data_IF_891317639390
#
_entry.id   IF_891317639390
#
_cell.length_a   1.000
_cell.length_b   1.000
_cell.length_c   1.000
_cell.angle_alpha   90.00
_cell.angle_beta   90.00
_cell.angle_gamma   90.00
#
_symmetry.space_group_name_H-M   'P 1'
#
loop_
_entity.id
_entity.type
_entity.pdbx_description
1 polymer ?
#
# COMPACT_ATOMS: atom_id res chain seq x y z
N UNK A 1 66.50 -66.66 33.22
CA UNK A 1 64.99 -66.54 33.01
C UNK A 1 64.99 -65.29 34.14
N UNK A 2 64.63 -64.45 33.19
CA UNK A 2 64.23 -63.10 33.79
C UNK A 2 63.85 -62.20 32.36
N UNK A 3 62.39 -62.05 32.53
CA UNK A 3 61.77 -61.16 31.46
C UNK A 3 61.59 -59.57 32.26
N UNK A 4 62.08 -58.63 32.07
CA UNK A 4 61.13 -57.66 32.41
C UNK A 4 60.97 -57.04 31.13
N UNK A 5 59.76 -56.67 31.17
CA UNK A 5 59.02 -56.32 30.05
C UNK A 5 58.58 -54.78 29.98
N UNK A 6 59.66 -53.65 29.39
CA UNK A 6 59.41 -52.20 29.80
C UNK A 6 58.03 -51.83 29.08
N UNK A 7 57.22 -51.83 29.26
CA UNK A 7 55.61 -50.96 28.99
C UNK A 7 56.37 -49.38 28.48
N UNK A 8 56.12 -49.31 27.51
CA UNK A 8 55.99 -47.77 26.69
C UNK A 8 54.49 -47.64 26.50
N UNK A 9 54.93 -46.48 27.65
CA UNK A 9 53.13 -46.07 27.69
C UNK A 9 53.16 -44.58 26.83
N UNK A 10 52.67 -44.74 25.95
CA UNK A 10 52.13 -44.10 24.73
C UNK A 10 51.96 -42.65 25.33
N UNK A 11 52.12 -41.73 24.79
CA UNK A 11 51.25 -40.36 25.26
C UNK A 11 49.86 -40.03 25.04
N UNK A 12 48.96 -40.11 26.05
CA UNK A 12 47.61 -39.77 25.75
C UNK A 12 47.51 -38.52 24.99
N UNK A 13 47.27 -38.37 23.42
CA UNK A 13 47.20 -37.24 22.93
C UNK A 13 46.47 -36.19 23.88
N UNK A 14 46.65 -35.28 24.30
CA UNK A 14 46.07 -33.64 24.27
C UNK A 14 45.59 -33.16 23.23
N UNK A 15 43.71 -33.74 23.03
CA UNK A 15 43.40 -33.32 22.12
C UNK A 15 43.02 -31.71 21.69
N UNK A 16 43.24 -30.97 22.81
CA UNK A 16 42.83 -29.44 22.94
C UNK A 16 43.59 -28.72 23.96
N UNK A 17 44.97 -28.21 23.76
CA UNK A 17 45.54 -27.10 24.96
C UNK A 17 45.45 -25.53 23.89
N UNK A 18 44.31 -25.31 24.41
CA UNK A 18 44.23 -23.75 23.93
C UNK A 18 44.90 -22.48 24.70
N UNK A 19 46.07 -22.25 24.66
CA UNK A 19 46.67 -20.93 25.18
C UNK A 19 45.29 -20.21 25.38
N UNK A 20 45.65 -19.25 26.71
CA UNK A 20 45.28 -18.27 26.56
C UNK A 20 44.62 -17.03 25.61
N UNK A 21 45.09 -16.68 24.68
CA UNK A 21 45.24 -16.22 23.55
C UNK A 21 44.01 -17.05 22.74
N UNK A 22 44.29 -18.12 22.46
CA UNK A 22 43.21 -18.74 21.22
C UNK A 22 41.72 -19.07 21.96
N UNK A 23 41.96 -19.22 23.35
CA UNK A 23 40.90 -19.19 23.84
C UNK A 23 40.15 -17.58 24.01
N UNK A 24 40.58 -16.64 24.36
CA UNK A 24 40.00 -15.06 24.01
C UNK A 24 39.38 -15.01 22.40
N UNK A 25 40.36 -15.71 21.94
CA UNK A 25 40.04 -15.84 19.91
C UNK A 25 38.29 -16.43 19.84
N UNK A 26 38.52 -17.72 20.63
CA UNK A 26 37.20 -18.69 20.74
C UNK A 26 36.04 -18.01 21.17
N UNK A 27 36.01 -17.31 22.28
CA UNK A 27 35.29 -16.56 22.53
C UNK A 27 34.64 -15.02 22.18
N UNK A 28 35.34 -14.40 22.04
CA UNK A 28 35.10 -13.19 20.69
C UNK A 28 34.42 -14.11 19.40
N UNK A 29 34.74 -14.82 19.07
CA UNK A 29 33.90 -15.58 17.71
C UNK A 29 32.73 -16.17 17.93
N UNK A 30 32.66 -16.70 19.39
CA UNK A 30 31.49 -17.14 19.63
C UNK A 30 30.71 -15.72 20.39
N UNK A 31 30.82 -14.75 20.85
CA UNK A 31 30.34 -13.84 21.42
C UNK A 31 29.75 -12.67 20.08
N UNK A 32 30.08 -12.86 19.10
CA UNK A 32 29.59 -11.90 18.19
C UNK A 32 28.38 -12.57 17.86
N UNK A 33 28.09 -13.91 16.98
CA UNK A 33 26.92 -14.26 16.41
C UNK A 33 25.88 -14.56 17.84
N UNK A 34 26.37 -14.78 19.23
CA UNK A 34 25.45 -15.19 20.15
C UNK A 34 24.60 -13.67 20.81
N UNK A 35 25.43 -12.44 20.59
CA UNK A 35 24.94 -11.28 20.62
C UNK A 35 23.91 -10.79 19.57
N UNK A 36 24.40 -10.97 18.10
CA UNK A 36 23.75 -10.97 16.97
C UNK A 36 21.90 -11.86 17.33
N UNK A 37 21.68 -13.11 17.89
CA UNK A 37 20.64 -14.13 18.12
C UNK A 37 20.03 -13.54 19.22
N UNK A 38 20.66 -13.08 20.27
CA UNK A 38 20.26 -12.23 21.46
C UNK A 38 19.53 -11.02 21.19
N UNK A 39 20.08 -10.92 20.16
CA UNK A 39 19.23 -9.59 19.63
C UNK A 39 18.21 -9.64 18.66
N UNK A 40 17.80 -11.31 17.64
CA UNK A 40 16.95 -11.16 17.45
C UNK A 40 15.69 -11.98 17.99
N UNK A 41 15.95 -12.68 18.97
CA UNK A 41 15.40 -13.03 20.54
C UNK A 41 14.81 -11.82 20.57
N UNK A 42 15.42 -11.13 21.90
CA UNK A 42 14.75 -9.85 21.95
C UNK A 42 13.49 -9.49 21.03
N UNK A 43 13.94 -8.92 19.89
CA UNK A 43 13.04 -8.49 18.72
C UNK A 43 11.77 -9.51 19.02
N UNK A 44 11.70 -10.47 18.18
CA UNK A 44 10.92 -11.74 18.23
C UNK A 44 10.02 -11.57 19.14
N UNK A 45 10.78 -11.86 20.74
CA UNK A 45 9.77 -11.37 21.90
C UNK A 45 8.66 -10.49 21.52
N UNK A 46 9.07 -9.13 21.85
CA UNK A 46 8.55 -7.64 21.43
C UNK A 46 7.46 -7.63 20.07
N UNK A 47 7.38 -8.28 18.84
CA UNK A 47 6.92 -8.70 18.24
C UNK A 47 5.89 -9.22 18.15
N UNK A 48 6.38 -10.56 19.05
CA UNK A 48 5.40 -11.80 19.18
C UNK A 48 4.52 -11.47 20.71
N UNK A 49 4.51 -10.66 21.27
CA UNK A 49 3.82 -9.76 22.61
C UNK A 49 2.95 -8.83 21.74
N UNK A 50 3.39 -7.91 20.83
CA UNK A 50 2.52 -6.98 20.25
C UNK A 50 1.28 -7.92 19.87
N UNK A 51 1.74 -8.93 18.91
CA UNK A 51 0.73 -9.71 17.90
C UNK A 51 0.08 -10.66 18.70
N UNK A 52 0.28 -11.31 19.91
CA UNK A 52 -0.15 -11.88 21.04
C UNK A 52 -1.25 -11.23 21.14
N UNK A 53 -1.18 -9.67 21.61
CA UNK A 53 -2.20 -8.70 21.92
C UNK A 53 -3.15 -8.57 21.31
N UNK A 54 -2.37 -8.23 20.27
CA UNK A 54 -3.79 -7.61 18.80
C UNK A 54 -4.35 -9.21 18.70
N UNK A 55 -4.13 -10.44 18.84
CA UNK A 55 -4.97 -11.70 18.65
C UNK A 55 -5.81 -12.16 19.60
N UNK A 56 -4.87 -11.31 20.60
CA UNK A 56 -6.51 -11.70 21.82
C UNK A 56 -7.34 -10.74 21.83
N UNK A 57 -7.19 -9.70 20.94
CA UNK A 57 -7.99 -8.79 20.69
C UNK A 57 -9.67 -9.24 20.07
N UNK A 58 -9.02 -9.89 19.12
CA UNK A 58 -9.77 -9.95 17.66
C UNK A 58 -9.16 -9.62 16.35
N UNK A 59 -7.89 -8.59 16.71
CA UNK A 59 -6.80 -8.20 15.26
C UNK A 59 -6.53 -9.30 14.61
N UNK A 60 -5.79 -8.90 13.72
CA UNK A 60 -4.88 -10.19 13.31
C UNK A 60 -3.45 -9.17 12.51
N UNK A 61 -2.64 -10.13 12.76
CA UNK A 61 -0.85 -9.74 12.00
C UNK A 61 -0.54 -10.92 11.20
N UNK A 62 0.58 -10.38 9.81
CA UNK A 62 0.67 -11.51 8.97
C UNK A 62 2.70 -10.80 9.35
N UNK A 63 3.72 -11.88 9.19
CA UNK A 63 4.76 -11.51 8.92
C UNK A 63 4.93 -11.46 7.39
N UNK A 64 6.04 -10.87 7.03
CA UNK A 64 7.13 -10.55 5.73
C UNK A 64 6.53 -12.13 4.80
N UNK A 65 7.33 -13.25 5.37
CA UNK A 65 7.00 -14.31 4.84
C UNK A 65 5.86 -15.34 4.26
N UNK A 66 4.63 -14.32 4.88
CA UNK A 66 3.13 -15.26 4.74
C UNK A 66 2.74 -14.07 3.49
N UNK A 67 3.27 -12.79 3.33
CA UNK A 67 3.17 -12.27 1.70
C UNK A 67 3.71 -13.14 0.74
N UNK A 68 4.54 -13.77 0.84
CA UNK A 68 5.45 -14.92 -0.31
C UNK A 68 5.32 -16.02 -0.65
N UNK A 69 3.73 -16.48 0.12
CA UNK A 69 3.23 -17.99 -0.24
C UNK A 69 2.23 -17.15 -1.19
N UNK A 70 2.55 -18.22 -2.40
CA UNK A 70 1.22 -18.27 -3.23
C UNK A 70 0.20 -19.01 -2.45
N UNK A 71 -0.97 -18.44 -3.48
CA UNK A 71 -2.27 -19.04 -2.70
C UNK A 71 -2.46 -20.58 -2.56
N UNK A 72 -2.44 -21.63 -1.49
CA UNK A 72 -2.34 -22.77 -1.43
C UNK A 72 -0.92 -23.83 -1.12
N UNK A 73 0.26 -23.03 -0.72
CA UNK A 73 0.83 -23.68 -0.44
C UNK A 73 1.38 -22.78 1.11
N UNK A 74 2.07 -24.26 2.07
CA UNK A 74 2.35 -23.25 3.18
C UNK A 74 3.78 -22.74 3.16
N UNK A 75 3.47 -21.44 4.03
CA UNK A 75 4.29 -20.31 3.68
C UNK A 75 5.96 -20.99 4.20
N UNK A 76 6.79 -20.60 3.65
CA UNK A 76 8.18 -20.83 3.63
C UNK A 76 8.97 -20.16 4.58
N UNK A 77 9.16 -20.93 5.57
CA UNK A 77 9.60 -20.44 6.97
C UNK A 77 11.17 -19.89 7.40
N UNK A 78 11.33 -18.67 7.41
CA UNK A 78 12.94 -17.75 6.74
C UNK A 78 13.65 -19.11 7.87
N UNK A 79 15.25 -19.12 7.38
CA UNK A 79 16.19 -18.99 8.32
C UNK A 79 16.35 -20.49 8.74
N UNK A 80 18.01 -20.59 9.94
CA UNK A 80 17.70 -21.95 10.19
C UNK A 80 17.10 -22.63 10.75
N UNK A 81 16.65 -24.00 10.59
CA UNK A 81 15.69 -24.94 11.11
C UNK A 81 15.62 -25.05 12.61
N UNK A 82 17.36 -24.82 13.19
CA UNK A 82 17.72 -25.47 14.05
C UNK A 82 17.21 -24.27 15.24
N UNK A 83 17.59 -23.25 14.60
CA UNK A 83 17.03 -21.32 15.37
C UNK A 83 15.52 -21.59 15.72
N UNK A 84 14.86 -21.92 14.91
CA UNK A 84 13.40 -22.13 15.15
C UNK A 84 12.54 -23.13 15.92
N UNK A 85 13.52 -24.44 15.85
CA UNK A 85 13.64 -25.05 17.31
C UNK A 85 13.67 -25.05 18.20
N UNK A 86 14.72 -23.89 18.29
CA UNK A 86 15.33 -23.75 19.71
C UNK A 86 14.50 -22.36 20.37
N UNK A 87 13.89 -21.45 19.70
CA UNK A 87 13.94 -20.05 19.51
C UNK A 87 12.20 -19.67 18.58
N UNK A 88 11.61 -20.42 18.23
CA UNK A 88 10.33 -20.36 17.81
C UNK A 88 10.67 -19.85 16.32
N UNK A 89 9.29 -20.14 15.25
CA UNK A 89 9.38 -19.83 14.18
C UNK A 89 9.41 -18.75 13.43
N UNK A 90 9.24 -17.72 14.29
CA UNK A 90 9.32 -16.51 13.99
C UNK A 90 10.77 -15.35 13.84
N UNK A 91 11.81 -16.07 14.44
CA UNK A 91 12.90 -15.50 14.78
C UNK A 91 13.68 -14.58 13.80
N UNK A 92 13.24 -15.05 12.30
CA UNK A 92 13.86 -14.36 11.16
C UNK A 92 12.90 -14.17 10.27
N UNK A 93 11.68 -14.02 10.65
CA UNK A 93 10.31 -13.60 10.15
C UNK A 93 10.21 -11.74 10.84
N UNK A 94 9.43 -11.05 10.51
CA UNK A 94 9.09 -9.58 10.79
C UNK A 94 7.56 -9.29 10.79
N UNK A 95 7.19 -8.47 11.80
CA UNK A 95 5.87 -8.45 11.25
C UNK A 95 5.79 -6.83 10.14
N UNK A 96 5.07 -7.22 9.83
CA UNK A 96 4.47 -6.06 8.20
C UNK A 96 2.82 -5.80 8.24
N UNK A 97 2.36 -6.63 7.92
CA UNK A 97 0.72 -6.15 8.03
C UNK A 97 0.17 -6.22 9.74
N UNK A 98 -0.54 -5.08 9.56
CA UNK A 98 -1.24 -5.64 11.07
C UNK A 98 -2.99 -4.70 10.61
N UNK A 99 -3.61 -5.63 11.29
CA UNK A 99 -5.24 -5.22 11.73
C UNK A 99 -5.65 -4.86 12.77
N UNK A 100 -6.14 -4.03 13.24
CA UNK A 100 -6.37 -3.91 14.55
C UNK A 100 -8.31 -4.01 14.44
N UNK A 101 -8.55 -4.84 15.32
CA UNK A 101 -10.44 -4.76 15.16
C UNK A 101 -11.23 -3.74 15.97
N UNK A 102 -12.49 -3.86 15.70
CA UNK A 102 -12.99 -2.54 16.15
C UNK A 102 -13.25 -2.72 18.05
N UNK A 103 -13.41 -3.82 18.21
CA UNK A 103 -14.04 -3.41 19.90
C UNK A 103 -12.71 -3.30 20.79
N UNK A 104 -11.19 -3.01 20.33
CA UNK A 104 -10.05 -3.04 20.98
C UNK A 104 -9.35 -1.51 20.85
N UNK A 105 -8.86 -1.29 22.28
CA UNK A 105 -8.58 0.18 23.28
C UNK A 105 -7.10 0.06 21.83
N UNK A 106 -7.51 0.89 20.53
CA UNK A 106 -6.47 1.65 19.69
C UNK A 106 -5.40 2.15 20.57
N UNK A 107 -5.79 2.65 21.91
CA UNK A 107 -4.57 3.69 22.40
C UNK A 107 -3.11 2.86 23.32
N UNK A 108 -3.81 1.51 23.66
CA UNK A 108 -3.01 0.73 24.20
C UNK A 108 -2.53 -0.03 23.38
N UNK A 109 -2.49 -0.24 22.16
CA UNK A 109 -2.17 -1.32 21.36
C UNK A 109 -1.17 -0.60 20.09
N UNK A 110 -1.25 0.42 19.62
CA UNK A 110 -1.07 1.33 18.92
C UNK A 110 0.88 1.59 19.52
N UNK A 111 0.95 1.64 20.68
CA UNK A 111 2.80 1.92 21.77
C UNK A 111 3.34 0.96 21.32
N UNK A 112 2.45 -0.58 21.17
CA UNK A 112 3.18 -1.77 21.21
C UNK A 112 4.07 -1.93 19.76
N UNK A 113 3.62 -1.52 18.77
CA UNK A 113 3.79 -1.44 17.46
C UNK A 113 5.64 -1.32 17.20
N UNK A 114 5.32 0.02 18.33
CA UNK A 114 6.90 1.04 18.10
C UNK A 114 8.21 -0.37 18.20
N UNK A 115 7.71 -1.51 18.61
CA UNK A 115 8.83 -2.25 18.67
C UNK A 115 8.75 -3.43 17.28
N UNK A 116 8.06 -3.16 16.61
CA UNK A 116 7.79 -3.72 14.85
C UNK A 116 8.17 -3.03 14.14
N UNK A 117 9.36 -3.26 13.84
CA UNK A 117 10.52 -1.87 13.07
C UNK A 117 10.50 -2.25 11.51
N UNK A 118 9.36 -3.06 11.20
CA UNK A 118 8.95 -3.54 9.73
C UNK A 118 8.07 -3.39 9.55
N UNK A 119 6.75 -2.92 10.41
CA UNK A 119 5.69 -2.59 9.69
C UNK A 119 5.20 -2.36 8.84
N UNK A 120 4.94 -2.37 7.51
CA UNK A 120 4.60 -1.75 6.37
C UNK A 120 3.04 -1.47 6.56
N UNK A 121 1.99 -2.24 6.73
CA UNK A 121 0.83 -1.71 6.39
C UNK A 121 -0.26 -1.88 8.11
N UNK A 122 -0.75 -1.20 8.21
CA UNK A 122 -1.44 -0.99 9.61
C UNK A 122 -2.75 -0.29 9.40
N UNK A 123 -3.79 -0.92 9.54
CA UNK A 123 -5.32 -0.57 9.79
C UNK A 123 -5.82 -0.85 11.00
N UNK A 124 -6.36 0.63 11.25
CA UNK A 124 -7.25 1.19 12.57
C UNK A 124 -8.58 0.93 12.56
N UNK A 125 -9.17 0.82 13.33
CA UNK A 125 -10.78 1.00 13.36
C UNK A 125 -11.21 1.95 13.88
N UNK A 126 -12.56 2.52 13.74
CA UNK A 126 -13.21 3.98 14.44
C UNK A 126 -12.75 4.00 15.53
N UNK A 127 -11.81 4.37 16.10
CA UNK A 127 -11.66 5.12 17.53
C UNK A 127 -10.85 6.24 17.32
N UNK A 128 -10.83 7.15 18.64
CA UNK A 128 -10.45 8.40 18.55
C UNK A 128 -8.31 7.82 18.88
N UNK A 129 -7.78 8.61 18.18
CA UNK A 129 -6.41 8.21 18.95
C UNK A 129 -5.75 9.48 19.20
N UNK A 130 -4.84 8.57 20.59
CA UNK A 130 -4.00 9.67 21.76
C UNK A 130 -2.86 10.03 21.07
N UNK A 131 -2.45 11.56 21.45
CA UNK A 131 -1.29 12.01 20.98
C UNK A 131 -0.23 11.14 20.68
N UNK A 132 0.25 9.84 22.05
CA UNK A 132 1.06 8.89 22.00
C UNK A 132 1.14 8.12 21.08
N UNK A 133 -0.29 7.36 20.62
CA UNK A 133 -0.67 6.67 18.82
C UNK A 133 -0.05 7.13 18.36
N UNK A 134 -0.33 8.93 17.36
CA UNK A 134 0.23 9.46 17.04
C UNK A 134 1.67 9.60 16.84
N UNK A 135 2.12 9.71 17.58
CA UNK A 135 4.13 10.59 18.01
C UNK A 135 4.35 8.36 17.42
N UNK A 136 3.84 7.46 18.11
CA UNK A 136 3.93 6.08 17.17
C UNK A 136 4.35 6.03 15.87
N UNK A 137 3.25 6.24 15.84
CA UNK A 137 2.73 6.13 14.20
C UNK A 137 3.98 6.72 13.29
N UNK A 138 4.21 8.17 13.53
CA UNK A 138 5.17 8.65 13.28
C UNK A 138 6.31 8.75 12.81
N UNK A 139 6.69 7.61 14.00
CA UNK A 139 8.36 7.36 14.29
C UNK A 139 8.38 5.85 13.54
N UNK A 140 6.84 4.89 12.93
CA UNK A 140 7.32 3.91 12.21
C UNK A 140 8.26 4.00 11.17
N UNK A 141 9.32 3.55 11.19
CA UNK A 141 10.65 3.75 9.88
C UNK A 141 9.77 3.09 8.76
N UNK A 142 9.36 1.89 8.59
CA UNK A 142 8.77 1.63 7.42
C UNK A 142 7.15 1.54 7.59
N UNK A 143 6.66 2.27 8.08
CA UNK A 143 4.84 2.19 7.42
C UNK A 143 4.72 2.81 6.64
N UNK A 144 4.22 2.23 4.83
CA UNK A 144 4.03 2.50 4.05
C UNK A 144 2.68 2.77 3.88
N UNK A 145 1.90 2.19 4.45
CA UNK A 145 0.39 2.51 4.06
C UNK A 145 -0.54 2.17 5.51
N UNK A 146 -1.27 3.56 5.68
CA UNK A 146 -2.19 3.74 7.25
C UNK A 146 -3.59 3.85 6.52
N UNK A 147 -4.36 3.10 6.98
CA UNK A 147 -5.81 3.07 6.92
C UNK A 147 -6.77 3.27 8.11
N UNK A 148 -7.25 4.61 7.97
CA UNK A 148 -7.78 4.94 8.90
C UNK A 148 -9.61 5.14 8.88
N UNK A 149 -10.29 4.01 9.79
CA UNK A 149 -12.14 3.84 9.54
C UNK A 149 -12.18 5.02 10.42
N UNK A 150 -13.36 5.95 9.73
CA UNK A 150 -13.93 7.12 11.12
C UNK A 150 -13.11 7.26 12.06
N UNK A 151 -12.00 7.62 11.80
CA UNK A 151 -10.90 7.95 12.94
C UNK A 151 -10.91 9.80 13.21
N UNK A 152 -11.43 10.34 13.97
CA UNK A 152 -11.39 11.61 14.14
C UNK A 152 -9.86 12.50 14.77
N UNK A 153 -9.29 12.75 13.80
CA UNK A 153 -7.49 13.26 13.68
C UNK A 153 -8.04 15.09 13.71
N UNK A 154 -7.25 15.25 14.62
CA UNK A 154 -7.31 17.01 14.71
C UNK A 154 -5.99 17.27 13.31
N UNK A 155 -6.36 18.20 12.86
CA UNK A 155 -4.65 19.32 11.81
C UNK A 155 -3.83 18.57 12.45
N UNK A 156 -3.27 19.04 13.28
CA UNK A 156 -1.79 18.70 14.27
C UNK A 156 -1.51 17.16 14.33
N UNK A 157 -2.67 16.43 14.31
CA UNK A 157 -2.43 15.20 14.21
C UNK A 157 -1.66 14.75 12.80
N UNK A 158 -2.77 15.09 11.91
CA UNK A 158 -2.18 14.63 10.85
C UNK A 158 -1.01 15.18 9.99
N UNK A 159 -0.37 16.72 10.56
CA UNK A 159 0.61 17.28 10.24
C UNK A 159 1.50 16.16 10.81
N UNK A 160 1.74 15.52 11.93
CA UNK A 160 2.49 15.07 12.76
C UNK A 160 3.00 13.90 12.19
N UNK A 161 1.68 13.16 11.58
CA UNK A 161 1.46 11.97 11.03
C UNK A 161 3.01 11.90 9.60
N UNK A 162 2.49 13.48 9.00
CA UNK A 162 3.65 13.57 7.65
C UNK A 162 5.51 13.60 7.99
N UNK A 163 5.25 13.65 8.67
CA UNK A 163 6.67 13.07 9.59
C UNK A 163 7.42 11.54 9.47
N UNK A 164 6.16 10.73 9.14
CA UNK A 164 6.57 9.42 9.06
C UNK A 164 7.56 9.20 7.96
N UNK A 165 8.45 8.75 7.83
CA UNK A 165 9.69 8.92 6.73
C UNK A 165 9.51 8.11 5.47
N UNK A 166 8.37 6.68 5.65
CA UNK A 166 8.28 6.19 4.47
C UNK A 166 6.85 5.83 4.31
N UNK A 167 5.95 6.59 4.71
CA UNK A 167 4.73 6.49 4.28
C UNK A 167 4.22 6.91 3.01
N UNK A 168 3.97 6.23 2.27
CA UNK A 168 3.08 6.42 0.43
C UNK A 168 1.73 6.43 0.42
N UNK A 169 1.05 5.69 1.21
CA UNK A 169 -0.56 5.09 0.97
C UNK A 169 -0.94 5.52 2.38
N UNK A 170 -2.19 7.23 2.01
CA UNK A 170 -3.12 7.02 2.99
C UNK A 170 -4.43 6.69 2.98
N UNK A 171 -5.55 6.01 3.45
CA UNK A 171 -7.04 5.92 3.57
C UNK A 171 -7.10 6.41 4.69
N UNK A 172 -8.35 7.66 4.27
CA UNK A 172 -9.24 7.95 5.29
C UNK A 172 -10.50 8.03 4.78
N UNK A 173 -11.47 7.26 5.76
CA UNK A 173 -12.98 7.20 5.69
C UNK A 173 -13.75 7.96 6.61
N UNK A 174 -14.34 8.23 6.64
CA UNK A 174 -15.51 9.15 7.75
C UNK A 174 -14.99 11.00 7.26
N UNK A 175 -16.24 11.63 8.30
CA UNK A 175 -16.07 12.78 8.05
C UNK A 175 -14.83 13.95 8.79
N UNK A 176 -14.08 13.20 9.23
CA UNK A 176 -12.75 13.86 9.66
C UNK A 176 -11.99 14.24 8.34
N UNK A 177 -11.75 13.62 7.10
CA UNK A 177 -11.27 14.44 5.85
C UNK A 177 -11.95 15.72 5.00
N UNK A 178 -11.72 16.75 5.94
CA UNK A 178 -12.37 18.31 5.51
C UNK A 178 -10.90 18.89 4.72
N UNK A 179 -11.32 19.67 4.63
CA UNK A 179 -10.23 21.02 3.54
C UNK A 179 -9.10 21.09 4.52
N UNK A 180 -9.51 21.78 5.63
CA UNK A 180 -8.16 21.75 6.49
C UNK A 180 -7.51 20.80 6.64
N UNK A 181 -8.12 19.65 6.65
CA UNK A 181 -7.30 18.24 7.03
C UNK A 181 -6.27 18.15 5.70
N UNK A 182 -6.78 18.35 4.57
CA UNK A 182 -6.02 17.87 3.02
C UNK A 182 -4.85 19.08 2.79
N UNK A 183 -4.70 20.34 3.51
CA UNK A 183 -4.04 21.41 3.34
C UNK A 183 -2.81 20.93 4.22
N UNK A 184 -2.77 20.19 5.37
CA UNK A 184 -1.42 18.96 5.69
C UNK A 184 -1.00 18.29 4.96
N UNK A 185 -1.92 17.41 4.26
CA UNK A 185 -1.40 16.47 2.75
C UNK A 185 0.04 16.99 2.13
N UNK A 186 -0.03 18.21 2.04
CA UNK A 186 1.12 19.02 1.52
C UNK A 186 2.67 18.95 2.09
N UNK A 187 2.52 19.00 3.42
CA UNK A 187 3.96 18.37 4.08
C UNK A 187 4.40 17.12 4.04
N UNK A 188 3.25 16.07 3.15
CA UNK A 188 3.88 14.67 3.20
C UNK A 188 4.75 14.63 1.74
N UNK A 189 5.94 14.55 1.92
CA UNK A 189 6.91 14.52 0.92
C UNK A 189 6.79 13.08 -0.52
N UNK A 190 6.76 12.27 0.43
CA UNK A 190 6.43 10.70 -0.07
C UNK A 190 5.05 9.98 -1.01
N UNK A 191 4.05 11.05 -0.32
CA UNK A 191 3.10 10.52 -0.52
C UNK A 191 2.14 10.14 -2.48
N UNK A 192 2.02 9.00 -2.49
CA UNK A 192 1.83 8.12 -3.63
C UNK A 192 0.67 7.90 -3.99
N UNK A 193 -0.23 7.22 -2.97
CA UNK A 193 -1.59 7.00 -2.92
C UNK A 193 -2.79 7.82 -2.08
N UNK A 194 -3.69 8.45 -2.14
CA UNK A 194 -4.44 9.06 -1.23
C UNK A 194 -5.94 8.09 -2.01
N UNK A 195 -6.39 7.39 -0.29
CA UNK A 195 -8.02 7.24 -0.33
C UNK A 195 -8.68 8.04 0.38
N UNK A 196 -9.76 8.70 0.08
CA UNK A 196 -10.63 9.46 0.47
C UNK A 196 -12.04 9.06 0.42
N UNK A 197 -13.16 8.70 1.60
CA UNK A 197 -13.98 8.19 1.35
C UNK A 197 -15.12 8.78 2.32
N UNK A 198 -16.41 9.22 1.98
CA UNK A 198 -17.75 9.51 2.89
C UNK A 198 -16.84 10.69 3.46
N UNK A 199 -16.28 12.01 2.57
CA UNK A 199 -15.39 12.71 3.46
C UNK A 199 -16.59 14.33 3.02
N UNK A 200 -15.77 15.45 3.85
CA UNK A 200 -16.54 16.66 3.60
C UNK A 200 -16.00 17.74 2.33
N UNK A 201 -15.10 17.04 1.53
CA UNK A 201 -13.55 17.92 0.91
C UNK A 201 -14.50 18.38 -0.01
N UNK A 202 -14.45 19.60 -0.52
CA UNK A 202 -14.37 20.45 -2.11
C UNK A 202 -13.43 20.55 -2.69
N UNK A 203 -13.49 21.03 -3.86
CA UNK A 203 -13.03 21.96 -4.85
C UNK A 203 -11.42 22.40 -4.24
N UNK A 204 -11.73 22.79 -2.72
CA UNK A 204 -10.76 23.79 -1.71
C UNK A 204 -9.75 22.16 -1.66
N UNK A 205 -10.31 21.74 -0.86
CA UNK A 205 -9.34 20.49 -0.47
C UNK A 205 -8.58 19.96 -1.73
N UNK A 206 -9.17 19.43 -2.87
CA UNK A 206 -8.88 18.88 -3.92
C UNK A 206 -6.99 19.84 -4.80
N UNK A 207 -7.69 21.23 -4.41
CA UNK A 207 -6.20 22.28 -4.83
C UNK A 207 -4.84 21.60 -3.93
N UNK A 208 -5.29 21.32 -2.33
CA UNK A 208 -4.05 20.53 -1.73
C UNK A 208 -3.44 19.48 -2.35
N UNK A 209 -4.29 18.70 -2.75
CA UNK A 209 -3.91 16.92 -3.26
C UNK A 209 -2.94 17.57 -4.76
N UNK A 210 -3.54 18.55 -5.89
CA UNK A 210 -2.85 19.40 -6.65
C UNK A 210 -1.28 19.26 -6.16
N UNK A 211 -0.94 19.58 -4.79
CA UNK A 211 0.65 20.09 -4.46
C UNK A 211 1.25 18.78 -4.05
N UNK A 212 0.54 17.72 -3.95
CA UNK A 212 1.56 16.35 -3.76
C UNK A 212 2.39 15.71 -4.85
N UNK A 213 3.86 15.63 -4.93
CA UNK A 213 4.76 16.12 -6.14
C UNK A 213 4.48 14.07 -6.22
N UNK A 214 4.66 13.44 -5.37
CA UNK A 214 4.76 12.32 -6.04
C UNK A 214 3.07 11.57 -6.44
N UNK A 215 1.95 12.03 -6.14
CA UNK A 215 0.64 11.48 -6.11
C UNK A 215 0.26 10.37 -7.55
N UNK A 216 0.19 9.55 -7.16
CA UNK A 216 0.18 8.35 -8.62
C UNK A 216 -1.48 7.69 -8.46
N UNK A 217 -1.91 7.28 -7.29
CA UNK A 217 -3.19 6.58 -6.57
C UNK A 217 -4.62 7.82 -6.39
N UNK A 218 -5.24 8.42 -7.01
CA UNK A 218 -6.64 9.72 -6.25
C UNK A 218 -7.54 8.03 -6.09
N UNK A 219 -8.20 7.93 -4.80
CA UNK A 219 -10.02 7.61 -5.20
C UNK A 219 -10.51 8.31 -3.86
N UNK A 220 -11.97 9.07 -4.41
CA UNK A 220 -12.62 9.77 -3.50
C UNK A 220 -14.01 9.26 -3.93
N UNK A 221 -14.81 8.75 -2.88
CA UNK A 221 -16.06 8.26 -2.58
C UNK A 221 -16.69 9.14 -2.14
N UNK A 222 -17.86 9.51 -2.70
CA UNK A 222 -19.37 9.92 -1.62
C UNK A 222 -18.46 11.87 -1.00
N UNK A 223 -17.93 12.52 -2.26
CA UNK A 223 -17.68 13.90 -2.09
C UNK A 223 -18.24 14.76 -2.72
N UNK A 224 -19.53 14.91 -2.46
CA UNK A 224 -20.46 15.87 -3.69
C UNK A 224 -20.50 17.17 -3.41
N UNK A 225 -19.47 17.82 -2.83
CA UNK A 225 -18.91 19.37 -3.53
C UNK A 225 -17.86 19.22 -4.20
N UNK A 226 -17.17 17.97 -4.65
CA UNK A 226 -15.94 18.26 -5.94
C UNK A 226 -16.93 18.40 -7.03
N UNK A 227 -16.35 19.43 -8.20
CA UNK A 227 -17.00 19.21 -9.42
C UNK A 227 -15.91 19.49 -9.95
N UNK A 228 -15.79 19.43 -11.62
CA UNK A 228 -15.03 20.05 -12.00
C UNK A 228 -13.78 20.52 -12.15
N UNK A 229 -13.71 21.71 -11.09
CA UNK A 229 -13.11 22.79 -11.01
C UNK A 229 -11.71 22.00 -10.06
N UNK A 230 -12.25 20.91 -9.11
CA UNK A 230 -11.64 20.36 -8.24
C UNK A 230 -10.71 19.51 -8.49
N UNK A 231 -11.04 18.74 -10.02
CA UNK A 231 -10.08 17.86 -10.91
C UNK A 231 -9.39 18.69 -11.56
N UNK A 232 -9.57 19.98 -12.17
CA UNK A 232 -8.63 21.12 -12.82
C UNK A 232 -7.44 21.19 -11.96
N UNK A 233 -7.61 21.29 -10.49
CA UNK A 233 -6.75 21.25 -9.25
C UNK A 233 -5.56 20.10 -9.34
N UNK A 234 -5.80 19.23 -10.13
CA UNK A 234 -4.50 17.65 -9.95
C UNK A 234 -4.21 18.23 -11.74
N UNK A 235 -3.66 19.18 -11.93
CA UNK A 235 -3.30 19.29 -13.05
C UNK A 235 -1.61 19.19 -12.76
N UNK A 236 -1.01 19.94 -11.82
CA UNK A 236 0.34 19.91 -11.62
C UNK A 236 0.69 17.83 -10.97
N UNK A 237 -0.24 17.57 -10.94
CA UNK A 237 0.26 15.94 -10.04
C UNK A 237 0.71 14.90 -11.41
N UNK A 238 1.75 14.83 -11.94
CA UNK A 238 2.30 15.09 -13.16
C UNK A 238 2.45 13.39 -13.23
N UNK A 239 2.44 12.46 -12.08
CA UNK A 239 2.51 10.75 -12.04
C UNK A 239 1.10 10.51 -12.11
N UNK A 240 0.08 11.62 -11.67
CA UNK A 240 -1.18 10.63 -11.44
C UNK A 240 -1.54 9.76 -12.88
N UNK A 241 -1.53 8.32 -12.14
CA UNK A 241 -2.10 7.02 -13.52
C UNK A 241 -3.56 6.85 -12.99
N UNK A 242 -4.28 6.63 -11.98
CA UNK A 242 -5.12 5.86 -11.11
C UNK A 242 -5.96 7.45 -10.84
N UNK A 243 -6.91 7.16 -11.44
CA UNK A 243 -8.55 8.35 -10.67
C UNK A 243 -9.29 7.40 -10.70
N UNK A 244 -9.93 7.81 -9.18
CA UNK A 244 -10.99 6.90 -9.26
C UNK A 244 -12.21 7.91 -8.24
N UNK A 245 -13.39 8.55 -8.77
CA UNK A 245 -14.26 9.05 -8.40
C UNK A 245 -15.59 9.05 -8.74
N UNK A 246 -16.33 8.41 -6.85
CA UNK A 246 -17.47 8.21 -7.17
C UNK A 246 -18.38 8.58 -6.22
N UNK A 247 -19.32 9.48 -6.48
CA UNK A 247 -20.60 9.87 -5.76
C UNK A 247 -19.85 11.91 -5.87
N UNK A 248 -19.63 12.05 -6.67
CA UNK A 248 -18.77 13.70 -7.08
C UNK A 248 -19.99 14.57 -8.40
N UNK A 249 -19.63 15.37 -7.67
CA UNK A 249 -20.36 16.06 -9.31
C UNK A 249 -19.60 16.42 -10.73
N UNK A 250 -18.28 15.69 -10.89
CA UNK A 250 -17.91 15.81 -11.76
C UNK A 250 -18.70 15.02 -13.02
N UNK A 251 -18.34 16.01 -14.28
CA UNK A 251 -19.56 15.88 -15.73
C UNK A 251 -18.42 15.56 -16.70
N UNK A 252 -19.36 15.60 -18.02
CA UNK A 252 -18.18 15.55 -18.91
C UNK A 252 -17.23 16.89 -19.16
N UNK A 253 -17.67 17.94 -18.60
CA UNK A 253 -16.68 19.05 -18.90
C UNK A 253 -15.33 19.04 -17.90
N UNK A 254 -15.16 17.41 -17.32
CA UNK A 254 -13.77 17.05 -17.24
C UNK A 254 -13.08 16.68 -18.62
N UNK A 255 -12.81 16.45 -19.51
CA UNK A 255 -12.91 15.90 -20.84
C UNK A 255 -11.16 16.68 -20.87
N UNK A 256 -11.38 18.12 -21.21
CA UNK A 256 -10.29 18.94 -20.95
C UNK A 256 -9.19 18.69 -19.87
N UNK A 257 -9.65 18.44 -18.49
CA UNK A 257 -8.67 18.46 -17.79
C UNK A 257 -7.84 16.53 -17.90
N UNK A 258 -8.71 15.86 -18.13
CA UNK A 258 -8.34 14.56 -18.16
C UNK A 258 -7.15 14.37 -19.57
N UNK A 259 -7.54 15.24 -20.86
CA UNK A 259 -6.56 15.47 -21.80
C UNK A 259 -4.93 15.93 -20.97
N UNK A 260 -4.90 17.33 -20.23
CA UNK A 260 -3.82 18.18 -19.90
C UNK A 260 -3.28 16.93 -18.91
N UNK A 261 -3.61 15.74 -18.42
CA UNK A 261 -3.32 15.44 -17.85
C UNK A 261 -2.04 14.13 -18.48
N UNK A 262 -0.29 13.78 -17.83
CA UNK A 262 -0.08 13.35 -18.99
C UNK A 262 0.14 11.57 -18.88
N UNK A 263 -0.08 10.96 -17.72
CA UNK A 263 0.35 9.60 -17.32
C UNK A 263 -1.66 9.36 -16.84
N UNK A 264 -2.25 9.87 -17.28
CA UNK A 264 -3.70 9.53 -16.79
C UNK A 264 -4.03 8.05 -17.51
N UNK A 265 -4.34 6.82 -17.15
CA UNK A 265 -4.35 5.52 -17.86
C UNK A 265 -6.01 4.87 -17.37
N UNK A 266 -6.13 4.86 -15.99
CA UNK A 266 -6.99 4.37 -15.16
C UNK A 266 -7.80 5.36 -15.33
N UNK A 267 -9.08 5.72 -15.72
CA UNK A 267 -9.78 6.66 -15.14
C UNK A 267 -11.23 6.49 -14.97
N UNK A 268 -11.78 6.06 -13.83
CA UNK A 268 -13.25 5.77 -13.71
C UNK A 268 -13.96 6.76 -12.72
N UNK A 269 -15.14 7.15 -13.29
CA UNK A 269 -15.89 8.48 -12.68
C UNK A 269 -17.05 8.09 -12.72
N UNK A 270 -17.95 7.94 -11.45
CA UNK A 270 -19.58 7.88 -11.14
C UNK A 270 -19.87 9.00 -10.60
N UNK A 271 -20.96 9.86 -11.18
CA UNK A 271 -21.50 11.03 -10.75
C UNK A 271 -22.43 10.76 -9.69
N UNK A 272 -22.46 11.58 -8.76
CA UNK A 272 -23.65 11.74 -7.75
C UNK A 272 -25.19 11.54 -8.22
N UNK A 273 -25.28 12.74 -8.91
CA UNK A 273 -26.41 12.38 -9.66
C UNK A 273 -25.79 13.04 -11.66
N UNK A 274 -26.26 12.27 -12.46
CA UNK A 274 -26.23 12.44 -14.07
C UNK A 274 -27.22 12.99 -14.41
N UNK A 275 -27.20 14.06 -14.45
CA UNK A 275 -28.53 15.01 -15.49
C UNK A 275 -27.92 14.96 -16.72
N UNK A 276 -28.53 13.63 -17.20
CA UNK A 276 -27.97 13.71 -19.21
C UNK A 276 -29.39 13.97 -19.75
N UNK A 277 -29.48 14.78 -20.55
CA UNK A 277 -30.08 14.28 -21.43
C UNK A 277 -28.97 14.07 -22.82
N UNK A 278 -29.34 12.57 -23.01
CA UNK A 278 -29.14 11.77 -24.34
C UNK A 278 -28.22 10.93 -24.21
N UNK A 279 -28.25 9.81 -24.71
CA UNK A 279 -27.40 8.43 -25.15
C UNK A 279 -26.09 8.66 -26.47
N UNK A 280 -25.26 7.96 -26.21
CA UNK A 280 -24.37 6.90 -27.01
C UNK A 280 -22.98 6.39 -26.64
N UNK A 281 -23.27 5.36 -26.69
CA UNK A 281 -22.13 4.49 -26.17
C UNK A 281 -20.97 4.96 -27.17
N UNK A 282 -19.93 5.73 -27.55
CA UNK A 282 -19.07 5.65 -28.44
C UNK A 282 -17.65 6.03 -27.18
N UNK A 283 -17.03 5.03 -28.00
CA UNK A 283 -15.77 4.71 -27.12
C UNK A 283 -14.90 6.18 -28.13
N UNK A 284 -13.81 6.85 -27.59
CA UNK A 284 -12.87 7.94 -28.23
C UNK A 284 -11.42 7.32 -27.85
N UNK A 285 -10.21 8.15 -28.87
CA UNK A 285 -9.07 8.18 -27.96
C UNK A 285 -9.17 9.84 -27.35
N UNK A 286 -8.36 9.23 -26.23
CA UNK A 286 -8.58 10.42 -25.59
C UNK A 286 -8.23 11.92 -25.58
N UNK A 287 -6.98 11.63 -26.62
CA UNK A 287 -6.01 12.59 -27.28
C UNK A 287 -7.00 13.41 -28.49
N UNK A 288 -7.05 12.93 -29.22
CA UNK A 288 -8.07 13.16 -30.52
C UNK A 288 -9.11 13.43 -30.73
N UNK A 289 -9.66 12.67 -29.34
CA UNK A 289 -11.37 12.28 -29.52
C UNK A 289 -11.99 12.04 -30.74
N UNK A 290 -11.20 11.18 -31.39
CA UNK A 290 -11.66 10.25 -32.35
C UNK A 290 -12.33 9.35 -32.37
N UNK A 291 -13.58 8.85 -32.44
CA UNK A 291 -14.55 7.24 -32.19
C UNK A 291 -13.83 6.16 -32.99
N UNK A 292 -13.78 5.19 -32.04
CA UNK A 292 -12.80 4.06 -31.91
C UNK A 292 -13.95 2.81 -31.77
N UNK A 293 -13.82 1.79 -32.35
CA UNK A 293 -14.59 0.09 -31.92
C UNK A 293 -13.56 -0.36 -31.22
N UNK A 294 -13.75 -1.03 -30.08
CA UNK A 294 -13.15 -1.91 -29.57
C UNK A 294 -13.31 -3.58 -29.80
N UNK A 295 -12.60 -4.18 -30.49
CA UNK A 295 -12.67 -5.61 -30.74
C UNK A 295 -11.98 -6.26 -29.77
N UNK A 296 -12.71 -6.44 -28.14
CA UNK A 296 -12.55 -7.59 -27.53
C UNK A 296 -12.43 -8.98 -28.05
N UNK A 297 -12.09 -10.08 -28.39
CA UNK A 297 -12.46 -11.19 -28.98
C UNK A 297 -12.26 -11.50 -27.48
N UNK A 298 -12.74 -12.19 -26.45
CA UNK A 298 -13.69 -12.29 -25.20
C UNK A 298 -13.32 -13.52 -25.47
N UNK A 299 -11.63 -14.21 -25.25
CA UNK A 299 -11.09 -15.09 -24.76
C UNK A 299 -11.84 -16.09 -23.89
N UNK A 300 -12.26 -17.04 -24.69
CA UNK A 300 -14.05 -18.12 -23.82
C UNK A 300 -13.30 -18.46 -22.59
N UNK A 301 -13.72 -18.18 -21.33
CA UNK A 301 -13.23 -18.91 -20.11
C UNK A 301 -12.86 -20.53 -20.22
N UNK A 302 -12.47 -21.29 -20.51
CA UNK A 302 -11.84 -22.30 -20.35
C UNK A 302 -10.87 -22.52 -18.98
N UNK A 303 -10.76 -22.28 -18.12
CA UNK A 303 -9.88 -23.20 -17.02
C UNK A 303 -8.12 -22.99 -17.02
N UNK A 304 -7.52 -22.10 -17.01
CA UNK A 304 -6.20 -22.08 -16.27
C UNK A 304 -5.84 -20.31 -15.88
N UNK A 305 -5.83 -20.42 -14.34
CA UNK A 305 -5.79 -19.26 -13.76
C UNK A 305 -3.75 -18.82 -13.84
N UNK A 306 -3.47 -18.40 -15.02
CA UNK A 306 -2.46 -17.35 -15.16
C UNK A 306 -2.38 -16.71 -16.62
N UNK A 307 -3.09 -15.95 -16.73
CA UNK A 307 -2.73 -14.87 -17.75
C UNK A 307 -2.59 -13.39 -16.52
N UNK A 308 -1.59 -13.41 -16.22
CA UNK A 308 -1.05 -11.79 -15.78
C UNK A 308 -1.73 -10.73 -17.41
N UNK A 309 -2.35 -9.97 -16.79
CA UNK A 309 -3.11 -8.82 -17.27
C UNK A 309 -2.17 -8.41 -18.44
N UNK A 310 -1.68 -8.90 -19.37
CA UNK A 310 -1.10 -7.96 -20.52
C UNK A 310 -0.76 -6.44 -20.52
N UNK A 311 0.11 -5.75 -20.10
CA UNK A 311 0.34 -4.80 -19.30
C UNK A 311 0.25 -3.58 -20.83
N UNK A 312 -0.92 -3.30 -20.54
CA UNK A 312 -1.70 -2.53 -21.90
C UNK A 312 -0.84 -1.54 -22.88
N UNK A 313 -0.27 -1.07 -23.46
CA UNK A 313 0.51 -0.10 -23.97
C UNK A 313 0.16 0.64 -24.56
N UNK A 314 -1.06 0.32 -25.81
CA UNK A 314 -1.39 1.31 -26.53
C UNK A 314 -2.48 2.49 -25.98
N UNK A 315 -3.03 3.66 -27.13
CA UNK A 315 -3.59 4.66 -26.37
C UNK A 315 -4.70 4.58 -25.39
N UNK A 316 -4.83 5.30 -24.55
CA UNK A 316 -6.05 6.02 -23.56
C UNK A 316 -7.01 6.40 -24.33
N UNK A 317 -8.29 5.11 -24.18
CA UNK A 317 -9.79 5.31 -24.37
C UNK A 317 -10.86 5.91 -23.85
N UNK A 318 -11.25 7.35 -24.06
CA UNK A 318 -12.50 7.61 -23.18
C UNK A 318 -13.76 6.87 -23.33
N UNK A 319 -14.81 6.91 -22.50
CA UNK A 319 -15.73 6.11 -22.47
C UNK A 319 -16.71 7.14 -21.72
N UNK A 320 -17.39 7.34 -22.50
CA UNK A 320 -18.79 7.81 -21.57
C UNK A 320 -20.22 7.69 -21.69
N UNK A 321 -20.40 6.89 -20.73
CA UNK A 321 -21.38 5.92 -20.33
C UNK A 321 -22.66 6.48 -19.72
N UNK A 322 -23.84 6.32 -19.71
CA UNK A 322 -25.21 7.06 -19.06
C UNK A 322 -25.41 6.39 -17.67
N UNK A 323 -23.73 6.27 -16.61
CA UNK A 323 -23.68 6.62 -15.46
C UNK A 323 -22.17 6.91 -15.10
N UNK A 324 -21.31 7.03 -16.24
CA UNK A 324 -19.67 7.36 -15.92
C UNK A 324 -19.21 7.53 -17.32
N UNK A 325 -17.75 7.88 -16.67
CA UNK A 325 -17.07 8.48 -17.71
C UNK A 325 -15.75 7.50 -17.02
N UNK A 326 -14.83 6.73 -18.26
CA UNK A 326 -13.76 5.87 -17.99
C UNK A 326 -13.01 6.24 -19.14
N UNK A 327 -11.79 6.40 -18.65
CA UNK A 327 -10.28 5.85 -19.71
C UNK A 327 -9.73 5.10 -19.22
N UNK A 328 -9.63 3.94 -20.21
CA UNK A 328 -8.64 2.69 -20.46
C UNK A 328 -7.91 2.91 -21.01
N UNK A 329 -6.57 2.26 -21.24
CA UNK A 329 -6.01 1.73 -22.17
C UNK A 329 -6.18 -0.04 -22.75
N UNK A 330 -6.20 0.36 -24.02
CA UNK A 330 -5.95 -1.02 -25.01
C UNK A 330 -5.24 -0.97 -26.09
N UNK A 331 -4.97 -2.57 -26.57
CA UNK A 331 -3.60 -2.63 -27.51
C UNK A 331 -4.10 -2.14 -29.25
N UNK A 332 -3.12 -2.07 -30.11
CA UNK A 332 -3.91 -1.41 -31.23
C UNK A 332 -4.48 -2.72 -32.04
N UNK A 333 -4.26 -3.72 -31.71
CA UNK A 333 -5.08 -5.13 -32.66
C UNK A 333 -5.98 -4.72 -31.97
N UNK A 334 -6.73 -4.29 -30.91
CA UNK A 334 -7.66 -4.35 -30.30
C UNK A 334 -9.00 -3.05 -30.81
N UNK A 335 -8.25 -2.53 -31.59
CA UNK A 335 -8.62 -0.99 -32.12
C UNK A 335 -9.36 -0.91 -33.35
N UNK A 336 -10.52 -0.56 -33.55
CA UNK A 336 -10.80 0.20 -35.10
C UNK A 336 -11.09 1.45 -35.35
N UNK A 337 -10.38 2.24 -35.67
CA UNK A 337 -11.06 3.51 -35.88
C UNK A 337 -12.08 3.65 -36.79
N UNK A 338 -13.01 4.99 -36.24
CA UNK A 338 -14.33 5.05 -37.01
C UNK A 338 -14.29 5.67 -37.99
N UNK A 339 -14.76 6.00 -39.17
CA UNK A 339 -14.47 7.58 -39.68
C UNK A 339 -15.53 8.26 -38.97
N UNK A 340 -14.97 9.55 -39.01
CA UNK A 340 -16.01 11.12 -38.43
C UNK A 340 -17.11 11.23 -38.53
N UNK A 341 -18.44 10.71 -38.35
CA UNK A 341 -19.22 11.02 -38.54
C UNK A 341 -19.47 12.00 -39.56
N UNK A 342 -19.77 12.29 -40.52
CA UNK A 342 -20.14 13.57 -41.04
C UNK A 342 -21.62 14.12 -39.87
N UNK A 343 -21.27 15.07 -38.77
CA UNK A 343 -22.64 15.66 -38.58
C UNK A 343 -23.42 16.41 -39.49
N UNK A 344 -24.47 15.51 -40.10
CA UNK A 344 -25.39 16.34 -41.23
C UNK A 344 -25.89 17.49 -40.48
N UNK A 345 -25.44 18.60 -41.04
CA UNK A 345 -25.80 19.63 -40.58
C UNK A 345 -27.24 20.05 -41.32
N UNK A 346 -28.08 19.83 -40.11
CA UNK A 346 -29.55 20.15 -40.32
C UNK A 346 -29.72 21.47 -40.11
N UNK A 347 -29.57 22.48 -41.00
CA UNK A 347 -29.79 24.04 -41.02
C UNK A 347 -31.20 23.61 -41.92
N UNK A 348 -31.91 25.03 -42.07
CA UNK A 348 -32.28 25.68 -41.03
C UNK A 348 -33.29 25.33 -40.37
#
# INVERSE_FOLDING_TARGET
MNSTNESTKKPKRRWLSFGLRGLMVLVLLLSLPMGWIARDVYRTQRETEAVTAIEKTGGYAMYDYQKLSAWGEPPNLPGPWILRKLFGDHIHAHVDLVVIGEKEDVNTLVPLLASCGRLGYLQLPSQTLSDQSIETLARLPKLVELVLYDTPLTVEQLKLLSQAPSLRSIKLTGPTATDQHLQQLSHFSNLEKVTLKDTTITDSGMQSLGQLPELAWLEIEHASAVTNAGLAALTPCQKLTHLWLRGTKVDNGCIETLKSLPEVDDVYIIPDVLEIEYQAQESMRLDTLTPVKISTQSAGLCGTFAATPSEKTGPPILRIGAASISVDRFNEDELIDLPQSQQETHSP
#
